data_IF_066343790717
#
_entry.id   IF_066343790717
#
_cell.length_a   1.000
_cell.length_b   1.000
_cell.length_c   1.000
_cell.angle_alpha   90.00
_cell.angle_beta   90.00
_cell.angle_gamma   90.00
#
_symmetry.space_group_name_H-M   'P 1'
#
loop_
_entity.id
_entity.type
_entity.pdbx_description
1 polymer ?
#
# COMPACT_ATOMS: atom_id res chain seq x y z
N UNK A 1 -25.80 8.98 11.21
CA UNK A 1 -26.35 8.02 12.15
C UNK A 1 -25.22 7.35 12.55
N UNK A 2 -24.63 7.50 13.91
CA UNK A 2 -23.45 7.06 14.29
C UNK A 2 -24.09 5.84 14.89
N UNK A 3 -22.77 4.76 14.86
CA UNK A 3 -22.25 3.15 14.63
C UNK A 3 -23.29 3.22 16.19
N UNK A 4 -22.51 4.32 17.05
CA UNK A 4 -22.83 4.07 19.17
C UNK A 4 -24.43 4.14 18.77
N UNK A 5 -25.41 5.47 18.19
CA UNK A 5 -26.51 5.04 18.24
C UNK A 5 -27.44 4.08 17.77
N UNK A 6 -26.89 3.72 16.93
CA UNK A 6 -27.84 2.41 15.79
C UNK A 6 -27.47 0.78 16.98
N UNK A 7 -25.96 0.75 17.53
CA UNK A 7 -26.17 -0.12 18.85
C UNK A 7 -26.92 0.13 19.60
N UNK A 8 -27.06 1.69 20.29
CA UNK A 8 -27.46 1.44 21.69
C UNK A 8 -29.18 1.42 21.12
N UNK A 9 -29.67 2.05 20.14
CA UNK A 9 -31.09 1.95 19.73
C UNK A 9 -31.37 0.13 19.13
N UNK A 10 -31.12 -0.67 19.02
CA UNK A 10 -31.01 -2.12 18.54
C UNK A 10 -31.37 -1.92 17.40
N UNK A 11 -31.34 -0.97 15.96
CA UNK A 11 -31.63 -1.09 14.92
C UNK A 11 -30.14 -1.98 13.88
N UNK A 12 -29.33 -2.15 14.79
CA UNK A 12 -28.02 -3.05 13.89
C UNK A 12 -26.82 -3.05 14.98
N UNK A 13 -26.34 -4.62 14.83
CA UNK A 13 -25.50 -4.82 16.00
C UNK A 13 -24.50 -5.49 15.10
N UNK A 14 -23.90 -5.22 13.55
CA UNK A 14 -22.88 -5.80 12.86
C UNK A 14 -23.20 -4.50 11.76
N UNK A 15 -22.08 -4.43 11.76
CA UNK A 15 -21.56 -3.09 10.36
C UNK A 15 -20.42 -3.86 9.78
N UNK A 16 -19.92 -3.55 8.59
CA UNK A 16 -18.90 -3.69 7.43
C UNK A 16 -18.21 -1.82 7.34
N UNK A 17 -17.10 -1.89 7.28
CA UNK A 17 -16.02 -0.84 7.46
C UNK A 17 -15.53 -0.77 6.03
N UNK A 18 -14.59 0.53 5.43
CA UNK A 18 -14.38 0.58 4.88
C UNK A 18 -12.67 1.00 5.34
N UNK A 19 -11.65 0.98 4.38
CA UNK A 19 -10.07 1.31 4.46
C UNK A 19 -9.76 2.30 5.58
N UNK A 20 -10.64 3.46 5.52
CA UNK A 20 -10.82 4.59 6.46
C UNK A 20 -11.26 4.69 7.80
N UNK A 21 -11.60 3.50 8.04
CA UNK A 21 -12.22 3.02 9.05
C UNK A 21 -11.05 2.05 10.25
N UNK A 22 -10.08 1.69 9.26
CA UNK A 22 -8.75 1.28 9.69
C UNK A 22 -8.07 1.78 10.98
N UNK A 23 -8.78 1.97 11.81
CA UNK A 23 -7.96 3.28 12.65
C UNK A 23 -7.90 2.90 14.04
N UNK A 24 -6.80 3.03 14.56
CA UNK A 24 -6.79 3.39 16.11
C UNK A 24 -7.37 4.28 16.96
N UNK A 25 -7.94 5.25 16.35
CA UNK A 25 -9.12 6.76 16.59
C UNK A 25 -10.01 6.13 16.87
N UNK A 26 -10.70 4.60 15.58
CA UNK A 26 -12.14 4.51 15.87
C UNK A 26 -12.08 3.54 17.10
N UNK A 27 -10.98 2.89 17.60
CA UNK A 27 -11.31 1.92 18.37
C UNK A 27 -10.96 2.78 19.96
N UNK A 28 -10.44 3.79 19.93
CA UNK A 28 -10.29 4.74 21.12
C UNK A 28 -12.01 5.27 20.75
N UNK A 29 -12.68 6.15 20.29
CA UNK A 29 -13.54 6.17 20.45
C UNK A 29 -15.18 5.54 20.39
N UNK A 30 -15.18 4.20 20.17
CA UNK A 30 -16.41 3.51 20.23
C UNK A 30 -15.95 1.83 21.18
N UNK A 31 -14.48 1.62 21.72
CA UNK A 31 -14.36 0.49 22.36
C UNK A 31 -14.75 -0.61 21.71
N UNK A 32 -13.83 -1.68 22.23
CA UNK A 32 -13.92 -2.99 21.71
C UNK A 32 -15.09 -3.45 22.48
N UNK A 33 -15.98 -3.09 23.34
CA UNK A 33 -17.13 -3.80 23.38
C UNK A 33 -18.36 -3.63 22.17
N UNK A 34 -18.33 -2.59 21.61
CA UNK A 34 -19.04 -2.54 20.55
C UNK A 34 -18.51 -2.48 19.30
N UNK A 35 -16.80 -2.51 19.10
CA UNK A 35 -16.50 -3.33 17.88
C UNK A 35 -16.12 -4.42 17.58
N UNK A 36 -15.86 -5.14 18.56
CA UNK A 36 -15.49 -6.37 18.45
C UNK A 36 -16.04 -7.58 17.35
N UNK A 37 -15.45 -8.20 16.94
CA UNK A 37 -15.90 -9.07 15.85
C UNK A 37 -16.56 -7.93 14.27
N UNK A 38 -16.34 -7.06 13.99
CA UNK A 38 -17.23 -6.04 13.31
C UNK A 38 -16.01 -6.12 12.30
N UNK A 39 -16.07 -5.96 10.88
CA UNK A 39 -14.89 -6.23 10.28
C UNK A 39 -15.24 -5.07 8.82
N UNK A 40 -13.88 -5.56 8.52
CA UNK A 40 -13.99 -3.75 6.81
C UNK A 40 -12.95 -4.43 6.28
N UNK A 41 -12.78 -4.22 4.95
CA UNK A 41 -11.90 -4.00 3.43
C UNK A 41 -11.23 -2.77 3.38
N UNK A 42 -10.15 -3.45 3.32
CA UNK A 42 -8.74 -2.07 2.85
C UNK A 42 -7.79 -2.38 2.45
N UNK A 43 -6.65 -1.90 1.74
CA UNK A 43 -5.62 -2.65 0.98
C UNK A 43 -4.86 -3.37 2.12
N UNK A 44 -4.09 -4.41 1.60
CA UNK A 44 -3.10 -5.20 2.92
C UNK A 44 -1.79 -5.15 2.00
N UNK A 45 -0.62 -5.54 2.69
CA UNK A 45 0.23 -6.04 2.13
C UNK A 45 0.51 -7.52 1.84
N UNK A 46 1.70 -7.71 1.05
CA UNK A 46 1.90 -8.45 0.17
C UNK A 46 3.26 -9.99 1.37
N UNK A 47 2.40 -10.70 2.13
CA UNK A 47 3.94 -11.54 3.03
C UNK A 47 4.57 -12.09 1.76
N UNK A 48 4.72 -12.07 0.99
CA UNK A 48 5.67 -12.74 0.00
C UNK A 48 6.39 -11.87 -0.54
N UNK A 49 6.17 -10.54 -0.46
CA UNK A 49 6.87 -9.59 -1.34
C UNK A 49 8.44 -9.60 -0.31
N UNK A 50 9.32 -10.13 -1.16
CA UNK A 50 11.00 -9.99 -0.57
C UNK A 50 11.49 -8.53 -0.05
N UNK A 51 10.82 -7.40 -0.79
CA UNK A 51 11.25 -6.20 -0.01
C UNK A 51 10.38 -5.86 0.87
N UNK A 52 10.18 -6.00 1.28
CA UNK A 52 9.15 -5.92 3.01
C UNK A 52 10.19 -5.65 4.01
N UNK A 53 10.95 -6.94 4.16
CA UNK A 53 12.16 -7.06 5.27
C UNK A 53 13.01 -6.00 5.30
N UNK A 54 13.81 -5.76 3.92
CA UNK A 54 14.68 -4.63 3.66
C UNK A 54 13.98 -3.34 4.48
N UNK A 55 12.90 -2.79 3.55
CA UNK A 55 12.12 -1.51 3.98
C UNK A 55 11.52 -1.47 5.02
N UNK A 56 11.44 -2.23 5.87
CA UNK A 56 10.45 -2.43 7.13
C UNK A 56 12.16 -2.02 8.16
N UNK A 57 12.85 -2.54 7.74
CA UNK A 57 14.45 -2.23 8.47
C UNK A 57 14.90 -0.96 8.15
N UNK A 58 15.45 -0.69 6.83
CA UNK A 58 15.33 0.91 6.41
C UNK A 58 14.96 2.20 7.26
N UNK A 59 13.19 1.66 6.89
CA UNK A 59 12.49 2.89 7.96
C UNK A 59 12.39 2.84 9.00
N UNK A 60 12.55 1.60 10.29
CA UNK A 60 12.98 1.57 10.98
C UNK A 60 14.47 2.63 11.72
N UNK A 61 15.55 1.95 10.78
CA UNK A 61 16.57 2.69 10.92
C UNK A 61 16.90 4.37 10.74
N UNK A 62 15.97 4.92 9.85
CA UNK A 62 15.98 6.41 9.38
C UNK A 62 15.07 6.71 10.36
N UNK A 63 14.05 6.83 10.74
CA UNK A 63 12.77 7.56 11.68
C UNK A 63 12.81 6.84 12.66
N UNK A 64 13.28 5.75 13.91
CA UNK A 64 12.93 4.93 14.57
C UNK A 64 11.27 4.94 15.27
N UNK A 65 10.63 5.18 13.94
CA UNK A 65 9.42 4.63 14.31
C UNK A 65 8.91 3.05 13.17
N UNK A 66 9.18 2.25 13.62
CA UNK A 66 8.58 0.84 12.92
C UNK A 66 7.50 0.84 13.15
N UNK A 67 6.70 0.83 13.99
CA UNK A 67 5.40 1.07 14.01
C UNK A 67 4.27 1.57 12.99
N UNK A 68 5.11 2.48 12.35
CA UNK A 68 4.51 3.30 10.89
C UNK A 68 4.32 2.69 9.83
N UNK A 69 5.51 1.59 9.89
CA UNK A 69 5.51 0.29 8.34
C UNK A 69 3.93 -0.05 8.45
N UNK A 70 3.41 -0.48 9.10
CA UNK A 70 2.14 -1.16 9.46
C UNK A 70 0.62 -0.57 9.47
N UNK A 71 0.95 1.07 9.32
CA UNK A 71 -0.65 1.82 8.80
C UNK A 71 -0.65 2.06 7.22
N UNK A 72 -1.90 2.02 7.27
CA UNK A 72 -2.37 1.80 5.53
C UNK A 72 -2.20 2.68 5.12
N UNK A 73 -1.74 2.13 3.67
CA UNK A 73 -0.79 2.99 2.55
C UNK A 73 0.68 3.70 2.46
N UNK A 74 1.19 3.72 3.67
CA UNK A 74 2.68 4.06 3.94
C UNK A 74 3.86 3.37 3.00
N UNK A 75 3.64 2.01 2.50
CA UNK A 75 4.22 1.42 1.49
C UNK A 75 3.77 1.84 0.51
N UNK A 76 2.19 2.03 0.01
CA UNK A 76 2.03 2.98 -1.08
C UNK A 76 2.40 3.87 -1.72
N UNK A 77 2.68 4.92 -0.97
CA UNK A 77 2.70 6.51 -0.76
C UNK A 77 4.35 6.44 -0.88
N UNK A 78 5.16 5.25 -0.28
CA UNK A 78 6.63 5.11 -0.58
C UNK A 78 7.08 4.45 -1.60
N UNK A 79 5.95 3.42 -2.42
CA UNK A 79 6.18 2.76 -3.76
C UNK A 79 5.92 4.43 -5.16
N UNK A 80 5.02 5.03 -4.39
CA UNK A 80 4.63 6.40 -5.47
C UNK A 80 5.58 7.27 -5.62
N UNK A 81 6.11 7.30 -4.43
CA UNK A 81 7.42 8.37 -4.26
C UNK A 81 8.42 8.05 -5.45
N UNK A 82 8.51 6.45 -5.29
CA UNK A 82 9.71 6.14 -5.67
C UNK A 82 9.66 6.31 -7.56
N UNK A 83 8.33 5.78 -7.95
CA UNK A 83 7.81 5.67 -9.53
C UNK A 83 8.08 7.46 -9.76
N UNK A 84 7.95 8.35 -8.93
CA UNK A 84 7.66 9.20 -9.56
C UNK A 84 9.67 9.78 -9.61
N UNK A 85 10.47 9.59 -8.84
CA UNK A 85 11.26 9.83 -8.57
C UNK A 85 12.26 9.44 -10.24
N UNK A 86 12.17 8.23 -10.28
CA UNK A 86 12.27 7.02 -11.45
C UNK A 86 11.93 7.55 -12.90
N UNK A 87 10.81 7.65 -12.80
CA UNK A 87 10.05 8.21 -13.69
C UNK A 87 10.75 9.86 -14.33
N UNK A 88 11.17 10.36 -13.50
CA UNK A 88 11.65 11.97 -13.51
C UNK A 88 13.11 11.84 -13.97
N UNK A 89 13.66 10.82 -13.05
CA UNK A 89 15.25 10.64 -13.65
C UNK A 89 15.32 10.33 -15.22
N UNK A 90 14.32 9.11 -15.28
CA UNK A 90 14.11 8.50 -16.92
C UNK A 90 13.76 9.54 -18.03
N UNK A 91 12.61 10.90 -17.59
CA UNK A 91 12.74 11.89 -18.13
C UNK A 91 13.23 12.89 -18.35
N UNK A 92 14.68 12.71 -17.49
CA UNK A 92 15.35 13.81 -16.97
C UNK A 92 14.60 15.05 -17.10
N UNK A 93 13.87 15.49 -16.72
CA UNK A 93 12.34 16.63 -16.45
C UNK A 93 11.74 16.17 -15.09
N UNK A 94 11.03 17.43 -14.54
CA UNK A 94 10.41 17.70 -13.33
C UNK A 94 9.49 18.04 -13.72
N UNK A 95 8.88 17.85 -15.11
CA UNK A 95 7.62 18.34 -15.78
C UNK A 95 6.68 17.11 -15.72
N UNK A 96 5.36 17.61 -14.90
CA UNK A 96 4.24 16.02 -15.10
C UNK A 96 3.63 15.54 -15.97
N UNK A 97 4.02 16.36 -17.49
CA UNK A 97 3.74 15.53 -18.76
C UNK A 97 4.95 14.38 -19.13
N UNK A 98 6.06 14.90 -18.90
CA UNK A 98 7.01 14.12 -19.19
C UNK A 98 7.26 12.63 -17.96
N UNK A 99 6.94 13.27 -16.74
CA UNK A 99 6.90 12.35 -15.67
C UNK A 99 5.81 10.84 -16.33
N UNK A 100 4.50 11.45 -16.11
CA UNK A 100 3.54 10.43 -16.86
C UNK A 100 3.98 9.61 -17.99
N UNK A 101 4.46 10.18 -18.44
CA UNK A 101 5.41 9.34 -19.83
C UNK A 101 5.82 8.43 -19.60
N UNK A 102 6.66 8.50 -18.89
CA UNK A 102 7.71 7.55 -18.51
C UNK A 102 7.41 6.69 -17.05
N UNK A 103 6.08 6.82 -16.27
CA UNK A 103 5.98 6.04 -15.24
C UNK A 103 5.26 4.19 -15.57
N UNK A 104 5.04 4.08 -16.87
CA UNK A 104 4.93 2.29 -17.23
C UNK A 104 5.91 2.18 -17.03
N UNK A 105 6.92 2.88 -17.77
CA UNK A 105 8.30 2.16 -18.82
C UNK A 105 9.60 2.15 -17.03
N UNK A 106 8.95 2.55 -16.33
CA UNK A 106 9.96 2.08 -15.13
C UNK A 106 9.45 1.21 -14.08
N UNK A 107 8.25 -0.02 -14.16
CA UNK A 107 7.45 -0.76 -13.17
C UNK A 107 6.77 -2.12 -14.35
N UNK A 108 7.17 -1.39 -15.75
CA UNK A 108 6.80 -2.66 -16.67
C UNK A 108 7.74 -2.80 -18.04
N UNK A 109 8.98 -2.81 -17.27
CA UNK A 109 9.69 -2.12 -18.47
C UNK A 109 10.45 -3.79 -18.64
N UNK A 110 10.84 -4.61 -19.80
CA UNK A 110 11.52 -5.39 -20.40
C UNK A 110 13.42 -5.59 -19.84
N UNK A 111 13.52 -5.97 -18.45
CA UNK A 111 14.50 -6.04 -18.32
C UNK A 111 14.79 -6.58 -16.86
N UNK A 112 15.52 -6.77 -16.17
CA UNK A 112 16.49 -6.85 -14.57
C UNK A 112 15.16 -6.25 -13.81
N UNK A 113 14.50 -6.95 -12.78
CA UNK A 113 13.77 -6.42 -11.96
C UNK A 113 14.58 -5.62 -10.65
N UNK A 114 14.30 -4.95 -10.05
CA UNK A 114 14.95 -3.74 -8.86
C UNK A 114 13.77 -3.67 -7.92
N UNK A 115 14.14 -4.15 -6.45
CA UNK A 115 13.89 -3.31 -5.38
C UNK A 115 14.01 -2.66 -4.64
N UNK A 116 13.20 -1.78 -3.88
CA UNK A 116 14.05 -1.01 -2.46
C UNK A 116 15.54 -1.06 -2.59
N UNK A 117 15.61 -2.41 -2.02
CA UNK A 117 17.34 -2.70 -1.98
C UNK A 117 18.50 -2.25 -3.15
N UNK A 118 17.98 -2.14 -4.18
CA UNK A 118 18.13 -1.99 -5.49
C UNK A 118 17.99 -0.53 -5.98
N UNK A 119 17.46 0.45 -5.42
CA UNK A 119 17.32 1.72 -5.87
C UNK A 119 17.95 2.35 -6.49
N UNK A 120 19.60 1.99 -5.99
CA UNK A 120 20.66 3.17 -7.00
C UNK A 120 20.67 2.44 -7.98
N UNK A 121 20.65 1.18 -8.13
CA UNK A 121 20.47 0.47 -9.93
C UNK A 121 19.65 1.15 -10.68
N UNK A 122 18.30 0.89 -10.26
CA UNK A 122 16.88 1.69 -10.62
C UNK A 122 17.28 3.05 -11.24
N UNK A 123 17.94 4.30 -10.19
CA UNK A 123 18.06 5.61 -10.84
C UNK A 123 19.21 5.31 -12.09
N UNK A 124 20.24 4.86 -11.94
CA UNK A 124 20.97 4.41 -12.88
C UNK A 124 20.50 3.72 -14.15
N UNK A 125 20.20 2.95 -14.29
CA UNK A 125 19.01 2.16 -15.47
C UNK A 125 18.15 3.75 -16.06
N UNK A 126 17.40 4.27 -15.08
CA UNK A 126 16.97 5.54 -15.40
C UNK A 126 17.52 6.15 -16.48
N UNK A 127 18.55 6.84 -15.57
CA UNK A 127 19.34 7.93 -16.50
C UNK A 127 19.54 7.62 -17.48
N UNK A 128 20.54 6.27 -18.16
CA UNK A 128 20.89 5.56 -18.89
C UNK A 128 19.87 5.43 -19.99
N UNK A 129 18.46 5.25 -19.37
CA UNK A 129 17.34 5.09 -20.58
C UNK A 129 17.40 3.24 -20.70
N UNK A 130 18.06 2.72 -19.87
CA UNK A 130 18.26 1.37 -19.86
C UNK A 130 16.60 0.76 -19.08
N UNK A 131 16.28 -0.52 -19.74
CA UNK A 131 14.83 -1.37 -19.71
C UNK A 131 15.10 -1.81 -17.80
N UNK A 132 14.25 -1.88 -17.17
CA UNK A 132 13.89 -2.32 -15.92
C UNK A 132 12.53 -2.60 -15.42
N UNK A 133 12.16 -3.66 -14.55
CA UNK A 133 10.98 -3.57 -14.23
C UNK A 133 10.83 -3.30 -12.59
N UNK A 134 11.02 -1.93 -11.89
CA UNK A 134 10.68 -1.35 -10.25
C UNK A 134 10.17 -1.82 -9.59
N UNK A 135 10.04 -2.89 -8.41
CA UNK A 135 8.93 -3.92 -7.92
C UNK A 135 9.11 -3.34 -6.46
N UNK A 136 8.04 -2.30 -5.76
CA UNK A 136 7.89 -1.68 -4.44
C UNK A 136 7.47 -2.58 -3.47
N UNK A 137 7.77 -1.97 -2.27
CA UNK A 137 7.03 -2.93 -1.39
C UNK A 137 5.97 -3.00 -0.58
N UNK A 138 4.76 -2.60 -1.23
CA UNK A 138 3.25 -2.82 -1.66
C UNK A 138 2.70 -3.51 -2.66
N UNK A 139 3.14 -3.09 -4.00
CA UNK A 139 3.29 -3.94 -5.30
C UNK A 139 3.88 -3.67 -6.13
N UNK A 140 3.95 -4.59 -7.60
CA UNK A 140 4.75 -4.40 -8.61
C UNK A 140 4.67 -3.32 -9.32
N UNK A 141 3.30 -2.11 -8.73
CA UNK A 141 3.50 -1.15 -9.64
C UNK A 141 2.67 -1.19 -10.99
N UNK A 142 2.45 -2.26 -11.51
CA UNK A 142 1.79 -2.84 -12.48
C UNK A 142 0.77 -1.47 -12.64
N UNK A 143 0.70 -1.13 -14.23
CA UNK A 143 -0.25 -0.08 -14.55
C UNK A 143 -1.48 -0.90 -15.87
N UNK A 144 -2.28 -0.56 -16.09
CA UNK A 144 -3.31 -0.50 -17.30
C UNK A 144 -3.23 0.63 -17.98
N UNK A 145 -3.52 0.61 -19.07
CA UNK A 145 -3.28 1.70 -20.37
C UNK A 145 -4.73 2.92 -20.02
N UNK A 146 -5.23 2.61 -18.91
CA UNK A 146 -6.20 4.00 -17.78
C UNK A 146 -5.78 4.30 -16.48
N UNK A 147 -4.03 3.63 -16.17
CA UNK A 147 -3.16 4.51 -15.51
C UNK A 147 -3.74 3.88 -14.12
N UNK A 148 -4.60 2.73 -14.21
CA UNK A 148 -4.94 1.75 -12.93
C UNK A 148 -3.62 0.87 -12.71
N UNK A 149 -3.91 0.35 -11.33
CA UNK A 149 -3.02 -0.30 -10.76
C UNK A 149 -3.50 -2.02 -11.05
N UNK A 150 -2.94 -3.03 -11.71
CA UNK A 150 -3.39 -3.81 -12.27
C UNK A 150 -3.41 -5.56 -10.88
N UNK A 151 -2.41 -4.66 -9.77
CA UNK A 151 -2.10 -6.16 -8.80
C UNK A 151 -1.88 -5.59 -7.52
N UNK A 152 -2.89 -6.41 -6.97
CA UNK A 152 -2.96 -5.53 -5.77
C UNK A 152 -4.00 -6.16 -4.58
N UNK A 153 -3.21 -6.51 -3.23
CA UNK A 153 -4.23 -7.45 -2.29
C UNK A 153 -5.38 -6.51 -1.35
N UNK A 154 -6.78 -6.96 -1.71
CA UNK A 154 -7.53 -6.38 -0.16
C UNK A 154 -7.33 -7.67 0.69
N UNK A 155 -7.24 -6.82 2.03
CA UNK A 155 -7.52 -7.92 3.39
C UNK A 155 -9.16 -7.72 3.87
N UNK A 156 -9.13 -8.41 4.66
CA UNK A 156 -10.57 -8.42 5.10
C UNK A 156 -9.89 -8.38 6.09
N UNK A 157 -10.06 -7.16 7.47
CA UNK A 157 -9.94 -7.22 8.74
C UNK A 157 -10.98 -7.27 9.86
N UNK A 158 -10.43 -7.38 10.65
CA UNK A 158 -11.00 -7.43 12.00
C UNK A 158 -10.74 -7.06 13.33
N UNK A 159 -12.15 -5.98 13.76
CA UNK A 159 -11.35 -5.76 15.40
C UNK A 159 -11.54 -7.01 16.33
N UNK A 160 -10.66 -7.56 17.10
CA UNK A 160 -10.79 -8.42 18.04
C UNK A 160 -11.24 -7.45 19.41
N UNK A 161 -11.23 -8.53 20.07
CA UNK A 161 -11.57 -8.35 21.77
C UNK A 161 -10.81 -7.67 22.51
N UNK A 162 -10.05 -7.48 22.18
CA UNK A 162 -8.50 -6.49 23.02
C UNK A 162 -8.30 -5.67 21.69
N UNK A 163 -9.43 -5.22 21.30
CA UNK A 163 -9.89 -3.52 20.47
C UNK A 163 -8.39 -3.36 19.44
N UNK A 164 -7.84 -4.93 18.93
CA UNK A 164 -6.87 -4.70 18.08
C UNK A 164 -7.56 -4.84 16.71
N UNK A 165 -6.31 -4.86 15.32
CA UNK A 165 -7.05 -4.68 14.50
C UNK A 165 -6.15 -5.80 13.25
N UNK A 166 -7.04 -6.60 13.56
CA UNK A 166 -6.42 -8.26 12.92
C UNK A 166 -6.36 -8.33 11.05
N UNK A 167 -6.00 -8.37 10.27
CA UNK A 167 -6.04 -8.76 8.77
C UNK A 167 -6.15 -10.41 9.18
N UNK A 168 -7.57 -10.58 8.82
CA UNK A 168 -8.21 -12.28 8.62
C UNK A 168 -7.91 -13.27 7.25
N UNK A 169 -8.17 -12.25 6.20
CA UNK A 169 -7.77 -12.64 5.04
C UNK A 169 -7.22 -11.64 4.01
N UNK A 170 -5.81 -12.06 3.24
CA UNK A 170 -5.77 -11.47 1.93
C UNK A 170 -6.37 -11.74 0.60
N UNK A 171 -6.54 -11.15 -0.04
CA UNK A 171 -7.29 -11.53 -1.32
C UNK A 171 -6.52 -10.89 -2.24
N UNK A 172 -5.81 -12.06 -3.44
CA UNK A 172 -4.91 -10.97 -4.51
C UNK A 172 -5.53 -11.03 -5.75
N UNK A 173 -5.50 -9.59 -5.74
CA UNK A 173 -6.07 -9.29 -7.36
C UNK A 173 -4.99 -9.44 -8.58
N UNK A 174 -5.09 -9.78 -10.08
CA UNK A 174 -4.49 -9.23 -10.76
C UNK A 174 -5.22 -9.26 -12.51
N UNK A 175 -5.39 -7.71 -12.32
CA UNK A 175 -6.33 -7.45 -13.46
C UNK A 175 -5.58 -7.32 -14.91
N UNK A 176 -3.93 -7.66 -14.77
CA UNK A 176 -3.35 -7.34 -15.91
C UNK A 176 -3.63 -8.29 -17.44
N UNK A 177 -5.35 -8.62 -17.37
CA UNK A 177 -5.45 -9.86 -18.37
C UNK A 177 -7.05 -9.08 -18.74
#
# INVERSE_FOLDING_TARGET
LCVSQAVELGLFDRFLFGDTDQSPALIRSLGPDILAGMVGTAAADNPDNPSARFWERAYAEAWGAPEHTSLTYVRAVYDATVALALAAQRAQSTEGAAIRDQLRSVADGDGPVFGPDQLAHALRAAEHGEPFDYRGVESSLAWDANGDITRFIIGVWRFDTDGQIQITRRIAYDLGN
#
